data_IF_221544149227
#
_entry.id   IF_221544149227
#
_cell.length_a   1.000
_cell.length_b   1.000
_cell.length_c   1.000
_cell.angle_alpha   90.00
_cell.angle_beta   90.00
_cell.angle_gamma   90.00
#
_symmetry.space_group_name_H-M   'P 1'
#
loop_
_entity.id
_entity.type
_entity.pdbx_description
1 polymer ?
#
# COMPACT_ATOMS: atom_id res chain seq x y z
N UNK A 1 -23.69 2.23 2.69
CA UNK A 1 -24.28 0.96 1.78
C UNK A 1 -25.31 0.57 2.35
N UNK A 2 -26.41 0.27 1.55
CA UNK A 2 -27.86 -0.41 2.11
C UNK A 2 -28.32 -1.50 0.54
N UNK A 3 -28.43 -2.51 1.21
CA UNK A 3 -29.06 -3.12 0.07
C UNK A 3 -27.66 -4.50 -0.46
N UNK A 4 -26.77 -4.64 0.50
CA UNK A 4 -25.91 -5.87 -0.41
C UNK A 4 -26.53 -7.43 0.56
N UNK A 5 -26.26 -8.12 -0.80
CA UNK A 5 -26.97 -9.55 -0.80
C UNK A 5 -26.31 -10.15 0.58
N UNK A 6 -26.96 -11.39 1.45
CA UNK A 6 -26.56 -11.62 2.38
C UNK A 6 -24.86 -12.73 2.37
N UNK A 7 -24.32 -12.78 1.29
CA UNK A 7 -23.51 -13.39 1.08
C UNK A 7 -22.44 -12.35 -0.32
N UNK A 8 -22.04 -11.08 0.13
CA UNK A 8 -21.67 -10.44 -0.54
C UNK A 8 -20.18 -10.50 -1.16
N UNK A 9 -20.00 -10.27 -2.31
CA UNK A 9 -18.88 -10.66 -3.30
C UNK A 9 -18.10 -9.64 -3.61
N UNK A 10 -16.52 -9.68 -3.33
CA UNK A 10 -16.00 -8.81 -3.37
C UNK A 10 -14.20 -8.98 -4.28
N UNK A 11 -13.32 -8.50 -4.57
CA UNK A 11 -12.01 -9.04 -4.52
C UNK A 11 -11.33 -8.33 -3.78
N UNK A 12 -9.86 -8.77 -3.43
CA UNK A 12 -8.70 -7.98 -1.99
C UNK A 12 -8.30 -6.67 -2.76
N UNK A 13 -8.05 -6.59 -4.02
CA UNK A 13 -7.59 -5.30 -4.34
C UNK A 13 -7.22 -5.43 -6.47
N UNK A 14 -5.59 -5.66 -5.92
CA UNK A 14 -5.03 -5.66 -7.60
C UNK A 14 -6.07 -6.39 -8.33
N UNK A 15 -5.83 -6.58 -9.62
CA UNK A 15 -6.08 -7.54 -10.72
C UNK A 15 -4.37 -7.48 -11.65
N UNK A 16 -4.99 -8.62 -12.54
CA UNK A 16 -3.55 -8.59 -13.53
C UNK A 16 -3.32 -7.36 -14.04
N UNK A 17 -2.39 -6.90 -14.48
CA UNK A 17 -2.28 -5.57 -15.04
C UNK A 17 -2.01 -6.54 -16.63
N UNK A 18 -2.42 -5.82 -18.14
CA UNK A 18 -2.04 -6.70 -19.26
C UNK A 18 -0.59 -5.89 -19.33
N UNK A 19 -0.35 -6.64 -19.89
CA UNK A 19 1.99 -5.99 -21.10
C UNK A 19 1.46 -4.62 -21.52
N UNK A 20 0.44 -4.44 -22.21
CA UNK A 20 -0.05 -2.80 -22.14
C UNK A 20 0.03 -2.14 -21.22
N UNK A 21 -0.19 -2.00 -19.78
CA UNK A 21 0.06 -1.56 -19.27
C UNK A 21 1.18 -1.62 -18.29
N UNK A 22 1.87 -2.61 -17.90
CA UNK A 22 3.19 -2.87 -18.00
C UNK A 22 4.12 -2.17 -18.35
N UNK A 23 3.89 -2.32 -20.05
CA UNK A 23 4.64 -1.47 -20.85
C UNK A 23 4.59 0.31 -20.49
N UNK A 24 3.67 0.38 -20.52
CA UNK A 24 3.11 2.15 -19.89
C UNK A 24 3.94 2.60 -18.78
N UNK A 25 3.44 1.71 -18.20
CA UNK A 25 4.27 1.96 -16.77
C UNK A 25 5.89 2.01 -16.76
N UNK A 26 6.05 0.85 -17.58
CA UNK A 26 8.06 1.00 -18.08
C UNK A 26 8.26 2.08 -18.39
N UNK A 27 7.55 2.39 -19.38
CA UNK A 27 7.69 3.84 -20.29
C UNK A 27 7.82 4.85 -19.72
N UNK A 28 6.45 4.92 -18.65
CA UNK A 28 6.61 6.19 -17.65
C UNK A 28 7.31 6.28 -16.61
N UNK A 29 8.30 5.43 -16.59
CA UNK A 29 9.53 5.68 -15.51
C UNK A 29 10.47 5.97 -16.09
N UNK A 30 10.51 5.44 -17.30
CA UNK A 30 11.88 6.06 -18.05
C UNK A 30 11.54 7.18 -18.65
N UNK A 31 10.62 7.98 -18.54
CA UNK A 31 9.72 9.16 -19.09
C UNK A 31 9.95 9.55 -20.55
N UNK A 32 9.57 8.30 -21.44
CA UNK A 32 8.83 8.02 -22.80
C UNK A 32 7.76 8.42 -23.01
N UNK A 33 6.42 8.21 -22.08
CA UNK A 33 5.48 9.02 -22.03
C UNK A 33 5.44 9.59 -21.41
N UNK A 34 4.33 10.57 -20.98
CA UNK A 34 4.04 11.88 -20.37
C UNK A 34 2.97 11.56 -18.97
N UNK A 35 2.55 12.30 -18.24
CA UNK A 35 1.67 12.32 -17.42
C UNK A 35 0.01 11.34 -18.11
N UNK A 36 -0.18 12.16 -19.07
CA UNK A 36 -1.73 11.81 -19.46
C UNK A 36 -2.28 10.65 -20.45
N UNK A 37 -0.80 10.37 -20.78
CA UNK A 37 -0.59 9.38 -21.95
C UNK A 37 -1.19 7.81 -21.03
N UNK A 38 0.27 7.51 -20.64
CA UNK A 38 -0.49 6.77 -18.61
C UNK A 38 -1.67 6.33 -18.30
N UNK A 39 -1.67 8.05 -17.68
CA UNK A 39 -3.21 7.98 -17.14
C UNK A 39 -4.39 7.36 -18.15
N UNK A 40 -4.30 7.67 -19.62
CA UNK A 40 -4.84 7.39 -20.78
C UNK A 40 -5.20 5.60 -20.62
N UNK A 41 -3.82 5.15 -20.65
CA UNK A 41 -3.53 3.33 -20.25
C UNK A 41 -4.05 3.25 -19.36
N UNK A 42 -3.77 3.73 -17.87
CA UNK A 42 -4.06 3.07 -16.74
C UNK A 42 -6.10 3.10 -16.81
N UNK A 43 -6.29 4.16 -17.26
CA UNK A 43 -8.49 4.38 -17.31
C UNK A 43 -8.58 3.23 -17.66
N UNK A 44 -8.61 2.70 -19.33
CA UNK A 44 -9.07 1.79 -20.01
C UNK A 44 -8.48 0.59 -19.71
N UNK A 45 -7.87 0.42 -18.81
CA UNK A 45 -7.35 -1.01 -17.76
C UNK A 45 -8.65 -0.82 -16.40
N UNK A 46 -8.62 0.28 -15.71
CA UNK A 46 -9.34 0.14 -14.95
C UNK A 46 -11.05 0.02 -15.52
N UNK A 47 -11.31 0.59 -16.82
CA UNK A 47 -12.63 0.66 -17.66
C UNK A 47 -13.24 -1.21 -17.89
N UNK A 48 -12.01 -1.67 -17.93
CA UNK A 48 -11.83 -2.99 -18.33
C UNK A 48 -12.50 -4.29 -17.03
N UNK A 49 -11.15 -3.81 -16.23
CA UNK A 49 -11.63 -4.65 -14.92
C UNK A 49 -13.06 -3.79 -14.40
N UNK A 50 -13.30 -3.07 -14.05
CA UNK A 50 -14.90 -2.51 -14.02
C UNK A 50 -15.87 -3.66 -14.58
N UNK A 51 -15.60 -3.35 -16.17
CA UNK A 51 -16.75 -4.33 -16.34
C UNK A 51 -16.90 -6.02 -16.47
N UNK A 52 -15.26 -6.30 -16.40
CA UNK A 52 -15.62 -7.84 -15.57
C UNK A 52 -15.96 -8.06 -14.77
N UNK A 53 -15.56 -7.42 -13.24
CA UNK A 53 -16.40 -7.39 -12.34
C UNK A 53 -17.74 -7.18 -12.40
N UNK A 54 -18.43 -6.35 -13.05
CA UNK A 54 -19.76 -6.10 -13.41
C UNK A 54 -20.78 -7.72 -14.01
N UNK A 55 -19.81 -7.38 -14.78
CA UNK A 55 -20.11 -8.94 -15.98
C UNK A 55 -20.31 -10.14 -14.73
N UNK A 56 -19.67 -10.43 -13.77
CA UNK A 56 -19.70 -11.47 -13.11
C UNK A 56 -20.25 -11.72 -11.84
N UNK A 57 -20.86 -10.29 -12.09
CA UNK A 57 -21.92 -10.00 -10.40
C UNK A 57 -21.01 -9.69 -8.91
N UNK A 58 -20.02 -9.08 -8.99
CA UNK A 58 -19.13 -8.58 -8.33
C UNK A 58 -20.27 -7.73 -7.59
N UNK A 59 -20.21 -7.96 -6.00
CA UNK A 59 -21.51 -6.60 -5.05
C UNK A 59 -20.87 -5.29 -5.07
N UNK A 60 -18.82 -5.40 -4.53
CA UNK A 60 -18.85 -4.06 -4.01
C UNK A 60 -16.85 -4.33 -5.08
N UNK A 61 -16.71 -3.26 -5.85
CA UNK A 61 -15.99 -3.55 -6.95
C UNK A 61 -14.52 -2.37 -6.49
N UNK A 62 -13.75 -2.75 -7.05
CA UNK A 62 -12.24 -2.24 -7.17
C UNK A 62 -12.07 -1.37 -8.47
N UNK A 63 -10.96 -0.46 -8.32
CA UNK A 63 -10.40 -0.02 -9.80
C UNK A 63 -9.11 -1.20 -10.22
N UNK A 64 -9.16 -2.10 -9.38
CA UNK A 64 -7.92 -3.13 -10.11
C UNK A 64 -6.92 -2.97 -9.52
N UNK A 65 -5.86 -1.38 -9.11
CA UNK A 65 -5.07 -1.00 -8.49
C UNK A 65 -4.36 -0.50 -9.95
N UNK A 66 -4.68 -0.70 -10.81
CA UNK A 66 -4.16 -0.54 -12.51
C UNK A 66 -3.16 0.67 -12.61
N UNK A 67 -3.45 1.39 -12.24
CA UNK A 67 -2.37 2.35 -12.28
C UNK A 67 -1.01 2.83 -10.93
N UNK A 68 -1.51 2.28 -9.87
CA UNK A 68 -0.42 1.93 -9.07
C UNK A 68 1.04 0.82 -9.35
N UNK A 69 2.35 1.38 -8.82
CA UNK A 69 3.10 0.60 -9.14
C UNK A 69 3.53 -0.75 -8.26
N UNK A 70 2.88 -0.85 -6.75
CA UNK A 70 2.68 -1.77 -6.05
C UNK A 70 1.54 -1.34 -5.28
N UNK A 71 0.95 -1.33 -4.25
CA UNK A 71 0.32 -2.02 -3.49
C UNK A 71 0.80 -0.78 -2.29
N UNK A 72 1.86 -0.27 -1.94
CA UNK A 72 1.92 0.49 -1.01
C UNK A 72 3.10 1.53 -1.59
N UNK A 73 3.90 1.16 -2.64
CA UNK A 73 4.86 2.33 -2.95
C UNK A 73 4.59 2.99 -3.70
N UNK A 74 3.31 3.41 -4.17
CA UNK A 74 2.74 4.47 -4.99
C UNK A 74 2.64 5.89 -4.08
N UNK A 75 2.30 5.36 -2.76
CA UNK A 75 2.11 6.55 -1.98
C UNK A 75 3.35 7.58 -1.96
N UNK A 76 4.62 7.18 -2.53
CA UNK A 76 5.91 7.76 -2.44
C UNK A 76 5.36 9.37 -3.59
N UNK A 77 4.34 8.40 -4.62
CA UNK A 77 4.53 9.58 -5.91
C UNK A 77 3.38 10.63 -5.54
N UNK A 78 2.73 10.79 -4.06
CA UNK A 78 1.53 11.28 -3.45
C UNK A 78 2.10 12.05 -2.32
N UNK A 79 3.10 11.76 -1.64
CA UNK A 79 3.88 12.10 -0.45
C UNK A 79 5.17 12.42 -1.11
N UNK A 80 5.65 14.19 -0.12
CA UNK A 80 7.13 14.98 -0.11
C UNK A 80 7.15 14.13 0.92
N UNK A 81 8.81 14.58 0.94
CA UNK A 81 9.92 13.50 1.80
C UNK A 81 9.91 12.21 1.76
N UNK A 82 9.21 11.53 0.55
CA UNK A 82 9.55 9.99 0.70
C UNK A 82 9.93 9.86 -1.09
N UNK A 83 11.19 8.87 -0.65
CA UNK A 83 12.04 8.85 -2.02
C UNK A 83 11.66 7.26 -2.45
N UNK A 84 11.38 6.81 -3.55
CA UNK A 84 11.39 5.37 -4.03
C UNK A 84 12.93 4.80 -4.31
N UNK A 85 13.34 4.67 -3.35
CA UNK A 85 14.85 3.79 -3.46
C UNK A 85 14.94 2.67 -4.03
N UNK A 86 15.80 2.74 -4.91
CA UNK A 86 16.28 1.20 -5.59
C UNK A 86 16.84 0.41 -4.17
N UNK A 87 17.00 -1.07 -4.93
CA UNK A 87 18.06 -2.49 -4.01
C UNK A 87 19.34 -1.96 -4.39
N UNK A 88 19.35 -0.83 -5.10
CA UNK A 88 20.82 -0.95 -5.66
C UNK A 88 21.19 0.98 -4.55
N UNK A 89 20.30 1.50 -4.26
CA UNK A 89 20.51 2.74 -3.39
C UNK A 89 20.75 2.43 -2.05
N UNK A 90 19.54 1.36 -2.02
CA UNK A 90 20.05 0.55 -0.57
C UNK A 90 20.97 0.08 -0.29
N UNK A 91 21.32 -0.96 -1.02
CA UNK A 91 23.12 -1.34 -0.37
C UNK A 91 24.22 -0.56 -0.43
N UNK A 92 24.07 0.66 -0.87
CA UNK A 92 24.82 1.63 -0.17
C UNK A 92 25.24 2.27 1.17
N UNK A 93 23.65 1.95 1.46
CA UNK A 93 23.45 2.71 2.94
C UNK A 93 23.06 1.98 3.98
N UNK A 94 22.88 0.56 3.92
CA UNK A 94 22.19 -0.63 4.79
C UNK A 94 24.03 -0.91 5.09
N UNK A 95 23.83 -0.85 7.07
CA UNK A 95 25.04 -1.24 7.55
C UNK A 95 25.07 -3.23 7.33
N UNK A 96 24.55 -4.26 6.77
CA UNK A 96 24.50 -5.30 6.86
C UNK A 96 24.33 -5.34 5.15
N UNK A 97 25.37 -5.33 4.62
CA UNK A 97 25.31 -5.94 3.13
C UNK A 97 25.14 -7.31 2.88
N UNK A 98 25.47 -8.06 3.45
CA UNK A 98 25.98 -9.33 3.09
C UNK A 98 24.74 -9.95 3.56
N UNK A 99 23.96 -9.34 4.79
CA UNK A 99 22.38 -9.88 5.26
C UNK A 99 21.36 -9.44 4.05
N UNK A 100 21.81 -8.12 3.46
CA UNK A 100 20.91 -7.40 2.48
C UNK A 100 20.99 -8.71 1.11
N UNK A 101 22.43 -9.10 0.54
CA UNK A 101 22.51 -9.29 -0.69
C UNK A 101 21.99 -11.21 -0.33
N UNK A 102 21.68 -11.76 0.54
CA UNK A 102 21.19 -12.82 0.98
C UNK A 102 19.96 -12.84 0.52
N UNK A 103 19.05 -11.74 1.20
CA UNK A 103 17.60 -11.27 1.26
C UNK A 103 17.26 -11.26 -0.44
N UNK A 104 18.17 -10.60 -1.12
CA UNK A 104 18.01 -10.47 -2.21
C UNK A 104 17.74 -11.56 -2.96
N UNK A 105 18.54 -12.64 -2.81
CA UNK A 105 18.81 -13.87 -3.67
C UNK A 105 17.51 -14.86 -3.41
N UNK A 106 16.99 -14.70 -1.87
CA UNK A 106 15.79 -15.58 -1.98
C UNK A 106 14.59 -14.83 -2.59
N UNK A 107 14.30 -13.66 -3.01
CA UNK A 107 13.34 -13.29 -3.45
C UNK A 107 12.71 -13.44 -5.23
N UNK A 108 13.88 -14.01 -5.83
CA UNK A 108 14.01 -14.80 -7.04
C UNK A 108 13.20 -13.43 -7.81
N UNK A 109 13.00 -12.27 -7.23
CA UNK A 109 13.00 -11.12 -8.09
C UNK A 109 14.37 -9.98 -8.67
N UNK A 110 14.17 -9.65 -10.05
CA UNK A 110 15.66 -8.72 -10.29
C UNK A 110 15.51 -7.79 -9.23
N UNK A 111 16.75 -7.09 -8.36
CA UNK A 111 17.11 -6.34 -7.63
C UNK A 111 16.76 -5.18 -8.54
N UNK A 112 16.78 -4.60 -9.74
CA UNK A 112 16.19 -3.12 -10.35
C UNK A 112 14.92 -3.43 -10.24
N UNK A 113 13.61 -4.56 -9.98
CA UNK A 113 12.47 -4.16 -10.30
C UNK A 113 11.76 -3.38 -8.86
N UNK A 114 12.39 -4.17 -7.91
CA UNK A 114 11.83 -3.49 -6.43
C UNK A 114 12.16 -2.23 -6.00
N UNK A 115 11.09 -1.36 -5.74
CA UNK A 115 11.55 -0.28 -5.16
C UNK A 115 10.70 -0.08 -3.61
N UNK A 116 12.05 0.30 -2.87
CA UNK A 116 10.83 1.03 -1.66
C UNK A 116 10.69 2.48 -1.23
N UNK A 117 9.62 2.70 -0.79
CA UNK A 117 9.17 4.15 -0.68
C UNK A 117 10.02 4.39 1.00
N UNK A 118 10.97 4.95 0.80
CA UNK A 118 11.86 5.38 1.90
C UNK A 118 11.70 6.94 2.73
N UNK A 119 11.85 7.10 3.87
CA UNK A 119 11.69 8.38 4.42
C UNK A 119 13.31 9.16 4.13
N UNK A 120 13.06 10.24 3.53
CA UNK A 120 14.22 11.21 3.49
C UNK A 120 14.21 12.49 4.07
N UNK A 121 13.15 12.95 4.12
CA UNK A 121 12.57 14.18 4.59
C UNK A 121 10.92 13.83 5.50
N UNK A 122 10.72 15.23 6.28
CA UNK A 122 9.58 15.52 6.44
C UNK A 122 8.08 14.83 5.84
N UNK A 123 7.72 13.71 5.98
CA UNK A 123 6.55 13.39 4.88
C UNK A 123 5.82 14.38 5.13
N UNK A 124 4.60 14.93 3.89
CA UNK A 124 3.49 15.57 4.22
C UNK A 124 2.92 14.79 3.00
N UNK A 125 1.59 15.25 2.80
CA UNK A 125 0.61 15.12 2.31
C UNK A 125 0.94 16.41 0.82
N UNK A 126 0.83 15.66 -0.10
CA UNK A 126 1.00 16.68 -1.81
C UNK A 126 -0.54 16.39 -1.66
N UNK A 127 -0.78 15.60 -2.23
CA UNK A 127 -2.45 15.33 -2.96
C UNK A 127 -2.88 13.94 -1.68
N UNK A 128 -4.23 13.42 -1.64
CA UNK A 128 -4.79 12.33 -1.52
C UNK A 128 -4.50 11.11 -2.62
N UNK A 129 -4.08 10.18 -1.17
CA UNK A 129 -3.48 8.94 -1.47
C UNK A 129 -4.22 7.90 -2.99
N UNK A 130 -5.35 7.93 -2.57
CA UNK A 130 -6.21 7.32 -3.68
C UNK A 130 -7.41 8.10 -3.66
N UNK A 131 -7.62 8.82 -3.42
CA UNK A 131 -9.35 9.83 -3.32
C UNK A 131 -9.44 9.82 -4.84
N UNK A 132 -8.55 10.23 -6.13
CA UNK A 132 -8.22 10.46 -7.47
C UNK A 132 -9.22 8.88 -7.96
N UNK A 133 -8.13 8.25 -7.51
CA UNK A 133 -8.64 6.52 -8.33
C UNK A 133 -10.23 6.36 -7.85
N UNK A 134 -10.67 6.35 -6.67
CA UNK A 134 -12.03 6.48 -6.00
C UNK A 134 -13.10 7.52 -7.06
N UNK A 135 -12.79 8.64 -6.94
CA UNK A 135 -13.22 9.21 -8.25
C UNK A 135 -13.94 9.44 -9.55
N UNK A 136 -12.28 8.53 -10.12
CA UNK A 136 -12.56 8.49 -11.34
C UNK A 136 -13.51 6.92 -11.64
N UNK A 137 -13.47 5.88 -10.89
CA UNK A 137 -14.68 4.67 -10.71
C UNK A 137 -15.53 4.97 -10.46
N UNK A 138 -15.90 6.08 -9.39
CA UNK A 138 -17.22 6.50 -9.45
C UNK A 138 -18.28 6.90 -10.13
N UNK A 139 -17.37 7.85 -11.47
CA UNK A 139 -17.87 8.57 -12.57
C UNK A 139 -18.43 6.89 -13.44
N UNK A 140 -17.86 5.86 -13.43
CA UNK A 140 -18.55 4.76 -14.20
C UNK A 140 -18.89 4.16 -13.58
N UNK A 141 -19.75 3.71 -12.21
CA UNK A 141 -20.38 2.60 -11.96
C UNK A 141 -21.27 3.37 -10.66
N UNK A 142 -22.63 2.95 -10.47
CA UNK A 142 -22.93 2.57 -9.36
C UNK A 142 -22.82 1.93 -8.31
N UNK A 143 -22.27 0.99 -8.28
CA UNK A 143 -22.14 -0.22 -7.60
C UNK A 143 -21.42 0.43 -6.50
N UNK A 144 -21.57 -0.19 -4.90
CA UNK A 144 -20.49 0.31 -4.05
C UNK A 144 -18.89 -0.02 -4.26
N UNK A 145 -18.31 0.75 -4.09
CA UNK A 145 -16.83 0.82 -4.20
C UNK A 145 -15.90 0.39 -3.15
N UNK A 146 -14.96 -0.17 -3.02
CA UNK A 146 -13.87 -0.62 -2.39
C UNK A 146 -12.66 -0.08 -2.64
N UNK A 147 -11.94 0.98 -1.46
CA UNK A 147 -10.60 1.10 -1.82
C UNK A 147 -9.70 0.69 -1.16
N UNK A 148 -8.41 -0.11 -1.16
CA UNK A 148 -7.48 -0.69 -1.07
C UNK A 148 -6.27 0.44 -0.93
N UNK A 149 -5.76 0.81 0.71
CA UNK A 149 -4.54 1.40 1.36
C UNK A 149 -3.91 0.98 1.75
N UNK A 150 -2.58 0.75 1.58
CA UNK A 150 -1.49 0.31 2.47
C UNK A 150 -1.77 0.65 4.13
N UNK A 151 -1.58 -0.61 5.07
CA UNK A 151 -1.61 0.15 6.66
C UNK A 151 -0.56 0.81 6.61
N UNK A 152 -1.16 1.53 8.03
CA UNK A 152 -0.36 2.20 8.68
C UNK A 152 1.22 1.44 9.75
N UNK A 153 0.93 -0.08 9.80
CA UNK A 153 1.95 -0.09 10.19
C UNK A 153 3.37 -0.80 9.08
N UNK A 154 2.35 -1.78 7.75
CA UNK A 154 3.48 -1.33 7.24
C UNK A 154 3.74 -0.15 6.14
N UNK A 155 3.08 0.93 6.15
CA UNK A 155 3.80 2.09 6.08
C UNK A 155 4.95 2.47 6.41
N UNK A 156 4.56 2.78 7.76
CA UNK A 156 5.78 3.01 9.34
C UNK A 156 6.99 2.13 8.58
N UNK A 157 6.82 1.11 8.80
CA UNK A 157 7.97 -0.29 8.48
C UNK A 157 8.88 0.18 7.42
N UNK A 158 7.91 0.18 6.40
CA UNK A 158 8.69 0.54 4.83
C UNK A 158 9.50 1.44 4.58
N UNK A 159 8.51 2.45 5.01
CA UNK A 159 9.50 3.87 4.67
C UNK A 159 10.79 4.35 5.86
N UNK A 160 10.74 3.75 7.27
CA UNK A 160 11.67 3.74 8.17
C UNK A 160 12.88 2.96 7.56
N UNK A 161 13.64 3.40 7.07
CA UNK A 161 15.60 2.80 7.01
C UNK A 161 16.58 3.88 7.79
N UNK A 162 16.92 3.13 8.61
CA UNK A 162 17.37 4.04 9.88
C UNK A 162 18.52 4.83 9.30
N UNK A 163 19.57 4.29 8.43
CA UNK A 163 20.57 5.16 8.19
C UNK A 163 20.40 6.79 6.99
N UNK A 164 19.03 6.35 6.20
CA UNK A 164 18.06 7.90 5.35
C UNK A 164 17.38 8.28 6.44
N UNK A 165 16.10 7.77 7.32
CA UNK A 165 15.23 8.75 8.08
C UNK A 165 15.57 8.95 9.31
N UNK A 166 16.59 8.15 10.23
CA UNK A 166 16.94 8.94 11.69
C UNK A 166 17.35 10.47 11.50
N UNK A 167 18.08 11.22 10.29
CA UNK A 167 18.03 12.82 11.03
C UNK A 167 17.17 13.54 10.68
N UNK A 168 15.53 12.92 10.28
CA UNK A 168 14.33 13.49 10.35
C UNK A 168 13.74 13.02 11.34
N UNK A 169 12.97 11.81 11.65
CA UNK A 169 12.91 10.94 12.41
C UNK A 169 13.83 9.96 13.42
N UNK A 170 13.97 10.57 14.58
CA UNK A 170 14.75 10.59 15.55
C UNK A 170 14.12 8.99 15.45
N UNK A 171 13.33 8.92 15.39
CA UNK A 171 12.39 6.84 15.63
C UNK A 171 11.07 6.30 14.70
N UNK A 172 11.37 5.48 14.95
CA UNK A 172 10.13 5.24 13.81
C UNK A 172 8.63 5.56 14.22
N UNK A 173 8.36 5.31 15.66
CA UNK A 173 7.58 6.02 16.61
C UNK A 173 6.91 7.33 15.75
N UNK A 174 8.21 8.14 16.05
CA UNK A 174 7.74 9.63 15.38
C UNK A 174 7.30 10.07 14.57
N UNK A 175 7.94 8.82 13.00
CA UNK A 175 7.14 8.82 11.96
C UNK A 175 5.72 8.60 11.66
N UNK A 176 5.68 7.34 12.68
CA UNK A 176 4.45 6.41 12.31
C UNK A 176 3.38 7.50 13.28
N UNK A 177 3.43 8.99 14.11
CA UNK A 177 3.04 9.95 14.33
C UNK A 177 2.01 10.63 12.61
N UNK A 178 3.07 10.93 11.86
CA UNK A 178 2.65 11.67 10.24
C UNK A 178 1.91 10.34 9.73
N UNK A 179 2.40 9.11 9.18
CA UNK A 179 1.76 8.14 8.94
C UNK A 179 0.33 7.97 9.53
N UNK A 180 0.04 7.96 10.69
CA UNK A 180 -1.34 7.84 11.33
C UNK A 180 -2.40 9.50 11.07
N UNK A 181 -1.59 10.86 10.91
CA UNK A 181 -2.66 12.00 10.71
C UNK A 181 -2.71 11.64 8.90
N UNK A 182 -2.05 11.20 7.82
CA UNK A 182 -2.20 10.81 6.56
C UNK A 182 -2.89 10.08 6.19
N UNK A 183 -3.27 8.51 7.07
CA UNK A 183 -4.10 7.93 6.60
C UNK A 183 -5.46 8.53 7.17
N UNK A 184 -5.34 9.12 8.44
CA UNK A 184 -6.86 9.70 8.85
C UNK A 184 -7.57 10.95 8.02
N UNK A 185 -6.72 11.42 7.31
CA UNK A 185 -7.03 12.63 6.19
C UNK A 185 -7.72 11.98 5.54
N UNK A 186 -6.76 10.60 4.68
CA UNK A 186 -7.31 9.83 3.71
C UNK A 186 -8.63 9.13 3.82
N UNK A 187 -8.91 8.66 5.26
CA UNK A 187 -10.28 7.88 5.73
C UNK A 187 -11.24 9.03 5.38
N UNK A 188 -11.01 10.27 6.25
CA UNK A 188 -12.27 11.47 6.05
C UNK A 188 -12.27 11.94 4.54
N UNK A 189 -11.25 12.23 3.26
CA UNK A 189 -11.65 12.70 1.88
C UNK A 189 -12.58 11.64 1.26
N UNK A 190 -11.73 10.36 1.42
CA UNK A 190 -13.02 8.73 0.92
C UNK A 190 -14.28 8.94 1.10
N UNK A 191 -14.09 9.21 2.35
CA UNK A 191 -15.55 9.15 3.25
C UNK A 191 -16.63 10.08 2.73
N UNK A 192 -16.07 11.63 2.82
CA UNK A 192 -16.61 12.78 2.17
C UNK A 192 -17.03 12.67 1.06
N UNK A 193 -16.18 11.83 0.27
CA UNK A 193 -16.00 11.55 -1.39
C UNK A 193 -17.56 10.44 -1.59
N UNK A 194 -18.27 10.16 -0.29
CA UNK A 194 -19.01 8.82 -0.52
C UNK A 194 -18.69 7.33 -0.73
N UNK A 195 -17.14 6.74 -0.54
CA UNK A 195 -16.69 5.75 -0.48
C UNK A 195 -17.19 4.67 0.47
N UNK A 196 -17.84 3.62 -0.21
CA UNK A 196 -18.53 2.33 0.45
C UNK A 196 -17.64 1.62 1.77
N UNK A 197 -16.19 1.24 1.29
CA UNK A 197 -15.72 0.56 2.01
C UNK A 197 -13.83 0.78 1.61
N UNK A 198 -13.48 1.32 2.78
CA UNK A 198 -11.96 1.22 3.20
C UNK A 198 -11.17 0.32 3.54
N UNK A 199 -9.92 -0.46 3.12
CA UNK A 199 -9.91 -1.33 3.08
C UNK A 199 -8.00 -1.18 3.23
N UNK A 200 -7.58 -1.41 4.76
CA UNK A 200 -5.79 -1.36 5.00
C UNK A 200 -5.27 -2.82 4.68
N UNK A 201 -4.24 -2.69 4.07
CA UNK A 201 -3.48 -3.85 3.76
C UNK A 201 -2.33 -3.78 4.49
N UNK A 202 -2.25 -4.80 5.48
CA UNK A 202 -1.02 -5.53 6.65
C UNK A 202 -0.53 -6.59 6.62
N UNK A 203 -0.29 -7.13 5.23
CA UNK A 203 0.17 -8.41 4.98
C UNK A 203 1.70 -8.87 6.14
N UNK A 204 2.27 -7.66 6.26
CA UNK A 204 3.34 -7.80 7.19
C UNK A 204 3.45 -8.39 8.67
N UNK A 205 2.15 -8.49 9.30
CA UNK A 205 1.82 -9.10 9.83
C UNK A 205 1.43 -10.43 10.54
N UNK A 206 1.93 -10.53 9.29
CA UNK A 206 2.04 -12.30 9.08
C UNK A 206 3.30 -12.66 9.15
N UNK A 207 4.06 -12.10 8.99
CA UNK A 207 5.62 -11.87 9.17
C UNK A 207 6.01 -12.30 10.15
N UNK A 208 5.99 -11.11 11.11
CA UNK A 208 5.72 -10.91 12.35
C UNK A 208 5.99 -11.88 13.53
N UNK A 209 4.38 -12.93 13.21
CA UNK A 209 4.25 -13.78 13.84
C UNK A 209 5.22 -15.44 13.38
N UNK A 210 5.06 -15.60 11.82
CA UNK A 210 5.88 -16.73 11.86
C UNK A 210 7.03 -16.90 11.31
N UNK A 211 7.95 -15.60 11.60
CA UNK A 211 9.34 -15.51 11.16
C UNK A 211 9.97 -15.49 12.65
N UNK A 212 9.45 -15.45 13.73
CA UNK A 212 10.17 -15.49 15.40
C UNK A 212 11.46 -14.96 15.81
N UNK A 213 11.73 -14.09 15.02
CA UNK A 213 13.39 -13.25 15.15
C UNK A 213 13.89 -13.52 14.25
N UNK A 214 13.69 -14.86 13.07
CA UNK A 214 14.56 -14.73 11.93
C UNK A 214 14.18 -13.84 11.03
N UNK A 215 15.06 -12.49 10.32
CA UNK A 215 15.18 -11.52 9.17
C UNK A 215 14.30 -12.17 7.87
N UNK A 216 12.89 -12.29 7.87
CA UNK A 216 12.35 -13.36 6.36
C UNK A 216 11.87 -11.72 5.79
N UNK A 217 12.18 -12.05 4.29
CA UNK A 217 12.07 -10.77 3.50
C UNK A 217 10.56 -10.86 2.60
N UNK A 218 9.69 -9.56 3.42
CA UNK A 218 9.24 -8.88 2.71
C UNK A 218 9.55 -7.62 2.43
N UNK A 219 9.96 -7.01 1.15
CA UNK A 219 9.99 -6.20 0.57
C UNK A 219 10.65 -4.98 1.25
N UNK A 220 11.73 -4.91 1.42
CA UNK A 220 12.71 -4.03 2.11
C UNK A 220 11.99 -3.73 3.72
N UNK A 221 11.11 -3.56 3.80
CA UNK A 221 10.69 -3.76 5.47
C UNK A 221 10.85 -4.59 6.49
N UNK A 222 12.00 -5.34 6.10
CA UNK A 222 12.64 -6.07 6.80
C UNK A 222 14.01 -5.51 7.45
N UNK A 223 14.07 -4.28 7.34
CA UNK A 223 15.49 -3.50 7.46
C UNK A 223 15.02 -3.31 9.46
N UNK A 224 13.97 -3.13 9.93
CA UNK A 224 13.57 -2.81 11.32
C UNK A 224 13.26 -3.69 11.91
N UNK A 225 13.36 -4.79 11.61
CA UNK A 225 13.04 -5.88 12.50
C UNK A 225 13.94 -6.17 13.93
N UNK A 226 14.25 -5.85 14.97
CA UNK A 226 14.88 -5.66 15.89
C UNK A 226 14.10 -5.13 17.60
N UNK A 227 13.02 -6.12 17.33
CA UNK A 227 12.23 -6.08 19.09
C UNK A 227 11.67 -7.44 18.81
N UNK A 228 11.32 -7.97 20.62
CA UNK A 228 9.79 -9.16 20.40
C UNK A 228 8.72 -9.18 19.58
N UNK A 229 8.80 -10.18 18.96
CA UNK A 229 7.06 -9.60 18.18
C UNK A 229 5.79 -9.27 18.43
N UNK A 230 6.03 -9.77 19.95
CA UNK A 230 5.05 -9.01 20.91
C UNK A 230 4.50 -7.89 21.04
N UNK A 231 5.59 -6.90 21.05
CA UNK A 231 6.14 -5.84 21.04
C UNK A 231 5.80 -4.74 19.61
N UNK A 232 6.22 -5.70 18.69
CA UNK A 232 5.74 -5.00 17.51
C UNK A 232 4.14 -5.22 16.57
N UNK A 233 3.93 -6.55 17.68
CA UNK A 233 2.03 -6.50 16.74
C UNK A 233 1.52 -5.59 18.02
N UNK A 234 1.57 -5.40 19.40
CA UNK A 234 1.19 -4.45 20.15
C UNK A 234 1.40 -3.08 19.37
N UNK A 235 2.56 -2.37 18.94
CA UNK A 235 2.70 -1.08 18.05
C UNK A 235 1.84 -0.78 16.81
N UNK A 236 1.38 -2.07 15.83
CA UNK A 236 0.95 -2.08 14.99
C UNK A 236 -0.84 -2.24 14.78
N UNK A 237 -0.54 -3.13 16.09
CA UNK A 237 -2.46 -2.53 16.58
C UNK A 237 -3.01 -1.61 17.33
N UNK A 238 -1.69 -0.56 18.26
CA UNK A 238 -1.96 0.58 18.32
C UNK A 238 -2.31 1.71 17.46
N UNK A 239 -1.28 1.71 16.19
CA UNK A 239 -1.48 2.08 15.12
C UNK A 239 -2.90 1.97 14.37
N UNK A 240 -3.12 0.29 13.82
CA UNK A 240 -4.09 0.69 13.04
C UNK A 240 -5.42 1.36 14.38
N UNK A 241 -5.49 1.30 15.62
CA UNK A 241 -6.63 1.87 16.21
C UNK A 241 -6.93 2.99 16.57
N UNK A 242 -5.49 4.01 16.18
CA UNK A 242 -5.36 5.71 16.03
C UNK A 242 -6.04 5.93 14.60
N UNK A 243 -5.88 5.14 13.64
CA UNK A 243 -6.25 5.25 12.02
C UNK A 243 -7.62 5.39 12.18
N UNK A 244 -7.72 4.16 12.67
CA UNK A 244 -9.63 4.11 12.89
C UNK A 244 -10.54 4.74 13.77
N UNK A 245 -9.56 5.25 15.15
CA UNK A 245 -10.26 6.01 15.96
C UNK A 245 -11.38 7.22 14.97
N UNK A 246 -12.87 7.16 15.89
CA UNK A 246 -13.51 8.06 15.86
C UNK A 246 -14.12 7.61 14.12
N UNK A 247 -13.54 7.24 13.26
CA UNK A 247 -13.83 6.80 12.31
C UNK A 247 -15.18 6.17 11.91
N UNK A 248 -15.83 4.97 12.65
CA UNK A 248 -17.21 4.51 13.64
C UNK A 248 -18.26 5.71 13.88
N UNK A 249 -17.67 6.62 14.34
CA UNK A 249 -18.73 7.36 15.28
C UNK A 249 -19.42 8.54 14.23
N UNK A 250 -18.75 8.91 12.81
CA UNK A 250 -19.21 9.63 12.00
C UNK A 250 -20.10 8.61 10.95
N UNK A 251 -20.95 8.32 11.11
CA UNK A 251 -22.34 7.52 10.47
C UNK A 251 -22.75 7.37 9.49
N UNK A 252 -21.60 7.85 8.05
CA UNK A 252 -21.89 7.86 6.27
C UNK A 252 -22.34 6.76 6.30
N UNK A 253 -22.02 5.38 6.45
CA UNK A 253 -22.35 3.96 5.90
C UNK A 253 -21.00 3.65 4.95
N UNK A 254 -20.02 4.53 4.89
CA UNK A 254 -18.62 3.43 4.74
C UNK A 254 -17.99 2.19 5.91
N UNK A 255 -17.81 1.29 5.66
CA UNK A 255 -17.48 0.43 5.94
C UNK A 255 -15.51 0.59 6.00
N UNK A 256 -14.71 0.15 7.32
CA UNK A 256 -13.58 -0.06 7.44
C UNK A 256 -13.04 -1.53 7.49
N UNK A 257 -12.05 -1.96 7.04
CA UNK A 257 -12.05 -3.10 6.84
C UNK A 257 -10.18 -3.30 6.56
N UNK A 258 -9.64 -4.90 7.49
CA UNK A 258 -8.18 -5.17 7.00
C UNK A 258 -8.09 -6.51 6.31
N UNK A 259 -6.96 -6.22 5.62
CA UNK A 259 -6.78 -7.26 4.56
C UNK A 259 -5.34 -8.06 5.52
N UNK A 260 -5.81 -9.17 5.61
CA UNK A 260 -3.73 -9.83 6.33
C UNK A 260 -3.95 -10.94 5.33
N UNK A 261 -3.10 -11.07 4.85
CA UNK A 261 -2.44 -12.49 4.29
C UNK A 261 -0.94 -12.87 4.55
N UNK A 262 -1.05 -14.25 4.42
CA UNK A 262 0.23 -15.17 4.47
C UNK A 262 1.17 -14.53 3.58
N UNK A 263 0.92 -14.07 2.39
CA UNK A 263 1.59 -13.90 1.04
C UNK A 263 2.10 -14.82 0.84
N UNK A 264 3.16 -14.91 -0.42
CA UNK A 264 3.17 -16.55 -1.29
C UNK A 264 4.62 -16.58 -0.79
N UNK A 265 5.16 -16.41 0.20
CA UNK A 265 6.77 -16.04 0.46
C UNK A 265 7.18 -17.70 1.14
N UNK A 266 6.21 -18.84 1.14
CA UNK A 266 6.79 -19.96 1.84
C UNK A 266 5.77 -21.04 1.45
N UNK A 267 6.13 -22.31 1.32
CA UNK A 267 5.78 -23.57 1.09
C UNK A 267 5.55 -24.27 2.34
N UNK A 268 5.95 -24.00 2.99
CA UNK A 268 5.97 -24.16 4.40
C UNK A 268 4.74 -24.43 5.31
N UNK A 269 4.17 -25.15 4.70
CA UNK A 269 2.67 -24.97 5.84
C UNK A 269 2.90 -25.82 7.20
#
# INVERSE_FOLDING_TARGET
MKDLPLFPVTTVGSWPRSPEVLSAQRQRQRGAISAEEFERVADNAVLEVLRQQEDTGVDIVTDGEQRRDNFYSFVAEKLDGVHLMTLAEMLDIVEDKAGFERILQTLDVPAFSIKNPTCVGKIERREPLALDEYLFLRRHTDRPIKVPLPGPYLLTRAMWVKEATRAVYPTKEELAEDVVSILREEIRELRDAGADFIQFDEPVLTELVFTQGQTRTFMCAALAARNDPAEELEFAVDLINRVMDGADQENNGTRLGLHICRGNWSRQE
#
